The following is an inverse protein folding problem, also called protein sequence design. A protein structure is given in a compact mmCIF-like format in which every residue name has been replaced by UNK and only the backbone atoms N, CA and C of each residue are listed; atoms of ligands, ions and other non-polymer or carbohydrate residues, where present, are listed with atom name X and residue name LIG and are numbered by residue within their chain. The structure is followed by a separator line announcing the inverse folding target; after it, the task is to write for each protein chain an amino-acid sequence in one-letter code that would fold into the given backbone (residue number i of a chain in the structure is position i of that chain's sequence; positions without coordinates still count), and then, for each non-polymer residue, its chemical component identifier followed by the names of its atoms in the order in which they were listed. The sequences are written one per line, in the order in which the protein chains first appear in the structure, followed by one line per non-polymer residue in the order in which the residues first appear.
data_IF_522696143540
#
_entry.id   IF_522696143540
#
_cell.length_a   1.000
_cell.length_b   1.000
_cell.length_c   1.000
_cell.angle_alpha   90.00
_cell.angle_beta   90.00
_cell.angle_gamma   90.00
#
_symmetry.space_group_name_H-M   'P 1'
#
loop_
_entity.id
_entity.type
_entity.pdbx_description
1 polymer ?
#
# COMPACT_ATOMS: atom_id res chain seq x y z
N UNK A 1 42.37 -3.65 42.55
CA UNK A 1 42.82 -3.97 40.88
C UNK A 1 42.27 -4.75 39.68
N UNK A 2 41.58 -5.60 40.27
CA UNK A 2 41.05 -6.38 39.63
C UNK A 2 39.70 -6.21 38.68
N UNK A 3 38.76 -5.03 40.14
CA UNK A 3 37.72 -4.60 39.55
C UNK A 3 37.68 -3.20 38.69
N UNK A 4 39.02 -2.87 38.64
CA UNK A 4 38.88 -1.36 37.45
C UNK A 4 39.30 -1.94 36.15
N UNK A 5 39.61 -3.50 36.13
CA UNK A 5 40.25 -4.03 34.43
C UNK A 5 38.47 -4.43 34.42
N UNK A 6 37.92 -5.17 34.82
CA UNK A 6 36.82 -5.61 34.20
C UNK A 6 35.56 -4.39 34.11
N UNK A 7 36.09 -3.05 34.35
CA UNK A 7 35.14 -2.01 34.18
C UNK A 7 35.19 -1.53 32.95
N UNK A 8 37.03 -1.26 32.64
CA UNK A 8 37.38 -1.07 31.59
C UNK A 8 37.15 -1.56 29.99
N UNK A 9 37.26 -3.23 30.31
CA UNK A 9 36.77 -4.32 29.03
C UNK A 9 35.65 -3.95 29.11
N UNK A 10 34.73 -3.90 29.82
CA UNK A 10 33.09 -3.73 29.55
C UNK A 10 32.68 -2.70 29.20
N UNK A 11 33.30 -1.28 28.89
CA UNK A 11 33.51 -0.25 28.53
C UNK A 11 33.94 -0.05 27.36
N UNK A 12 35.22 -0.84 26.83
CA UNK A 12 35.89 -1.12 24.93
C UNK A 12 34.73 -2.15 24.47
N UNK A 13 33.76 -3.29 25.06
CA UNK A 13 32.93 -3.69 24.33
C UNK A 13 31.79 -3.33 24.27
N UNK A 14 31.76 -1.81 24.80
CA UNK A 14 30.55 -0.97 24.70
C UNK A 14 30.70 -0.42 23.56
N UNK A 15 31.69 0.09 23.43
CA UNK A 15 32.55 0.99 22.39
C UNK A 15 32.64 0.04 20.99
N UNK A 16 32.78 -0.81 20.91
CA UNK A 16 32.84 -2.20 19.68
C UNK A 16 31.71 -2.38 19.21
N UNK A 17 30.39 -2.03 19.33
CA UNK A 17 29.09 -2.35 18.93
C UNK A 17 28.76 -1.38 18.33
N UNK A 18 29.23 -0.31 18.27
CA UNK A 18 29.16 1.17 17.12
C UNK A 18 29.26 0.86 15.32
N UNK A 19 28.74 -0.60 15.01
CA UNK A 19 28.74 -0.33 13.70
C UNK A 19 28.00 0.75 12.87
N UNK A 20 28.65 1.54 12.43
CA UNK A 20 28.46 2.79 11.41
C UNK A 20 27.38 2.25 10.68
N UNK A 21 26.28 2.28 10.78
CA UNK A 21 25.11 2.07 9.63
C UNK A 21 25.98 2.82 8.07
N UNK A 22 25.94 1.69 7.40
CA UNK A 22 26.16 2.28 6.19
C UNK A 22 25.37 3.56 4.89
N UNK A 23 26.19 4.83 5.60
CA UNK A 23 25.49 5.80 4.83
C UNK A 23 25.15 5.89 3.58
N UNK A 24 24.21 5.55 3.35
CA UNK A 24 23.58 5.75 1.88
C UNK A 24 23.64 7.06 1.12
N UNK A 25 24.56 7.00 0.32
CA UNK A 25 25.10 7.84 -0.34
C UNK A 25 23.69 8.91 -1.21
N UNK A 26 23.45 10.24 -0.84
CA UNK A 26 22.29 10.34 -1.66
C UNK A 26 22.22 10.88 -2.73
N UNK A 27 23.73 10.76 -3.14
CA UNK A 27 23.93 10.92 -5.14
C UNK A 27 24.14 9.52 -5.58
N UNK A 28 23.83 8.54 -4.85
CA UNK A 28 23.64 7.26 -5.82
C UNK A 28 22.51 7.38 -6.69
N UNK A 29 22.59 8.22 -7.85
CA UNK A 29 21.79 8.08 -9.09
C UNK A 29 21.97 6.17 -8.82
N UNK A 30 20.88 5.18 -8.76
CA UNK A 30 20.93 3.83 -9.12
C UNK A 30 20.99 4.02 -10.45
N UNK A 31 21.69 3.53 -11.41
CA UNK A 31 21.68 3.46 -12.73
C UNK A 31 20.83 2.11 -12.95
N UNK A 32 19.32 2.41 -13.00
CA UNK A 32 18.68 1.23 -13.65
C UNK A 32 19.81 0.34 -14.72
N UNK A 33 20.06 -0.70 -14.48
CA UNK A 33 20.89 -1.03 -15.67
C UNK A 33 20.30 -1.38 -17.13
N UNK A 34 21.29 -0.65 -17.56
CA UNK A 34 21.00 -0.90 -19.54
C UNK A 34 20.31 -2.29 -19.51
N UNK A 35 18.97 -2.32 -19.39
CA UNK A 35 18.35 -3.83 -20.28
C UNK A 35 18.09 -3.73 -21.90
N UNK A 36 19.13 -4.64 -22.47
CA UNK A 36 18.98 -4.55 -23.90
C UNK A 36 17.98 -5.28 -24.48
N UNK A 37 17.21 -4.08 -25.79
CA UNK A 37 16.08 -4.07 -26.42
C UNK A 37 15.54 -5.52 -26.26
N UNK A 38 16.78 -6.60 -26.59
CA UNK A 38 16.08 -7.50 -27.13
C UNK A 38 15.35 -8.40 -26.17
N UNK A 39 16.17 -8.41 -24.61
CA UNK A 39 15.50 -8.59 -23.25
C UNK A 39 14.36 -8.34 -22.88
N UNK A 40 13.64 -7.11 -23.13
CA UNK A 40 12.91 -6.53 -23.33
C UNK A 40 11.50 -6.81 -24.16
N UNK A 41 12.16 -7.40 -25.19
CA UNK A 41 10.67 -7.79 -26.09
C UNK A 41 10.67 -9.71 -25.85
N UNK A 42 11.38 -10.22 -25.24
CA UNK A 42 11.23 -11.85 -24.90
C UNK A 42 10.43 -11.91 -23.48
N UNK A 43 8.91 -11.97 -23.85
CA UNK A 43 8.37 -12.55 -22.41
C UNK A 43 8.90 -13.59 -22.14
N UNK A 44 9.44 -13.66 -20.35
CA UNK A 44 10.28 -14.63 -19.92
C UNK A 44 9.34 -15.81 -20.09
N UNK A 45 9.66 -16.79 -20.23
CA UNK A 45 9.29 -18.34 -20.87
C UNK A 45 8.52 -18.79 -19.51
N UNK A 46 8.68 -18.44 -18.08
CA UNK A 46 7.96 -18.34 -16.94
C UNK A 46 6.06 -18.05 -17.52
N UNK A 47 6.34 -16.43 -17.85
CA UNK A 47 4.71 -16.13 -17.76
C UNK A 47 4.17 -16.55 -19.32
N UNK A 48 5.20 -17.28 -20.39
CA UNK A 48 4.37 -17.91 -21.37
C UNK A 48 3.89 -19.51 -20.63
N UNK A 49 4.00 -19.73 -19.57
CA UNK A 49 3.60 -21.00 -19.36
C UNK A 49 3.11 -20.65 -18.00
N UNK A 50 2.29 -19.69 -17.74
CA UNK A 50 1.95 -19.24 -16.12
C UNK A 50 0.45 -19.57 -16.45
N UNK A 51 -0.47 -20.61 -15.33
CA UNK A 51 -1.42 -20.22 -15.25
C UNK A 51 -1.83 -19.36 -13.82
N UNK A 52 -2.44 -18.83 -14.29
CA UNK A 52 -2.83 -17.28 -13.48
C UNK A 52 -4.13 -17.24 -12.41
N UNK A 53 -4.17 -16.90 -11.39
CA UNK A 53 -5.04 -16.92 -10.15
C UNK A 53 -4.95 -15.69 -9.68
N UNK A 54 -6.01 -14.77 -10.19
CA UNK A 54 -5.54 -13.43 -9.38
C UNK A 54 -6.86 -13.34 -7.88
N UNK A 55 -5.91 -12.94 -6.54
CA UNK A 55 -6.75 -12.50 -5.47
C UNK A 55 -7.17 -11.54 -5.44
N UNK A 56 -8.00 -11.24 -4.92
CA UNK A 56 -8.27 -9.69 -4.09
C UNK A 56 -8.56 -10.30 -2.11
N UNK A 57 -7.46 -9.66 -1.73
CA UNK A 57 -7.27 -10.38 -0.82
C UNK A 57 -8.14 -10.41 0.62
N UNK A 58 -8.75 -8.96 0.63
CA UNK A 58 -9.53 -8.65 1.68
C UNK A 58 -11.11 -9.53 1.17
N UNK A 59 -10.98 -10.28 0.35
CA UNK A 59 -12.05 -11.01 -0.31
C UNK A 59 -11.67 -12.27 -0.44
N UNK A 60 -10.56 -12.71 -0.02
CA UNK A 60 -10.08 -14.31 -0.41
C UNK A 60 -10.33 -15.19 0.41
N UNK A 61 -9.69 -14.99 1.72
CA UNK A 61 -10.00 -15.54 2.96
C UNK A 61 -9.47 -15.11 4.37
N UNK A 62 -10.22 -15.04 5.11
CA UNK A 62 -9.52 -14.63 6.61
C UNK A 62 -9.24 -15.36 7.18
N UNK A 63 -7.82 -15.32 7.74
CA UNK A 63 -7.10 -16.09 8.70
C UNK A 63 -6.57 -16.07 10.09
N UNK A 64 -6.67 -14.40 10.05
CA UNK A 64 -7.20 -14.21 11.43
C UNK A 64 -8.13 -12.93 11.40
N UNK A 65 -8.97 -13.50 12.74
CA UNK A 65 -10.18 -12.83 12.88
C UNK A 65 -9.84 -11.59 13.62
N UNK A 66 -8.51 -11.72 14.23
CA UNK A 66 -8.28 -10.70 15.02
C UNK A 66 -7.60 -9.65 14.64
N UNK A 67 -7.63 -9.62 13.10
CA UNK A 67 -6.86 -8.81 12.31
C UNK A 67 -8.33 -7.82 11.30
N UNK A 68 -9.63 -8.16 11.48
CA UNK A 68 -10.25 -7.81 11.18
C UNK A 68 -10.60 -6.15 11.03
N UNK A 69 -11.06 -5.48 9.81
CA UNK A 69 -11.18 -4.21 9.59
C UNK A 69 -12.21 -3.70 10.26
N UNK A 70 -12.00 -2.53 11.13
CA UNK A 70 -13.02 -1.78 11.82
C UNK A 70 -13.60 -0.65 11.10
N UNK A 71 -14.42 -0.03 11.50
CA UNK A 71 -15.36 0.87 10.89
C UNK A 71 -14.08 2.17 10.96
N UNK A 72 -13.34 2.47 12.13
CA UNK A 72 -12.17 3.57 11.85
C UNK A 72 -11.19 3.57 10.80
N UNK A 73 -10.75 2.17 10.66
CA UNK A 73 -10.14 1.59 9.06
C UNK A 73 -10.37 1.86 8.07
N UNK A 74 -11.74 2.33 7.26
CA UNK A 74 -12.39 2.93 6.46
C UNK A 74 -12.12 4.40 5.95
N UNK A 75 -11.79 5.10 7.71
CA UNK A 75 -12.01 6.41 7.60
C UNK A 75 -11.55 7.13 6.33
N UNK A 76 -11.99 7.99 5.49
CA UNK A 76 -12.03 8.38 4.11
C UNK A 76 -11.74 7.72 3.01
N UNK A 77 -12.22 6.42 3.26
CA UNK A 77 -12.90 5.62 2.07
C UNK A 77 -14.12 5.94 1.51
N UNK A 78 -14.57 6.01 0.07
CA UNK A 78 -16.26 6.49 -0.24
C UNK A 78 -16.82 5.20 0.13
N UNK A 79 -18.22 5.61 0.74
CA UNK A 79 -18.97 6.34 0.34
C UNK A 79 -18.79 7.59 1.81
N UNK A 80 -17.48 7.76 1.90
CA UNK A 80 -17.70 8.29 3.60
C UNK A 80 -18.45 8.20 4.65
N UNK A 81 -19.46 7.57 4.81
CA UNK A 81 -20.31 7.18 5.93
C UNK A 81 -20.08 6.21 6.84
N UNK A 82 -19.63 6.57 8.03
CA UNK A 82 -20.25 6.15 9.25
C UNK A 82 -21.36 5.11 9.37
N UNK A 83 -21.53 3.66 9.61
CA UNK A 83 -22.68 2.66 9.61
C UNK A 83 -22.74 2.14 10.95
N UNK A 84 -23.79 2.31 11.83
CA UNK A 84 -24.08 2.18 12.88
C UNK A 84 -24.06 0.97 12.91
N UNK A 85 -23.71 -0.25 13.85
CA UNK A 85 -23.93 -1.61 14.07
C UNK A 85 -22.50 -2.08 13.28
N UNK A 86 -22.09 -1.70 12.21
CA UNK A 86 -21.24 -2.15 11.29
C UNK A 86 -20.01 -3.39 11.70
N UNK A 87 -20.32 -4.15 11.08
CA UNK A 87 -19.29 -5.37 11.18
C UNK A 87 -18.99 -6.19 10.08
N UNK A 88 -17.31 -6.73 10.19
CA UNK A 88 -17.54 -7.45 8.77
C UNK A 88 -18.31 -8.24 8.53
N UNK A 89 -18.60 -8.61 6.75
CA UNK A 89 -19.41 -9.78 6.50
C UNK A 89 -18.98 -11.54 6.63
N UNK A 90 -20.07 -12.30 6.65
CA UNK A 90 -19.80 -12.79 7.20
C UNK A 90 -19.56 -14.32 5.88
N UNK A 91 -18.69 -15.09 5.36
CA UNK A 91 -17.88 -15.22 4.08
C UNK A 91 -19.00 -16.08 3.57
N UNK A 92 -20.05 -16.85 3.62
CA UNK A 92 -21.04 -17.74 3.47
C UNK A 92 -22.56 -17.01 3.11
N UNK A 93 -22.58 -15.57 3.51
CA UNK A 93 -23.42 -14.73 3.21
C UNK A 93 -24.05 -14.83 1.61
N UNK A 94 -25.01 -14.87 0.79
CA UNK A 94 -25.14 -14.35 -0.26
C UNK A 94 -25.14 -12.87 -0.61
N UNK A 95 -24.37 -13.02 -2.25
CA UNK A 95 -23.71 -12.14 -2.50
C UNK A 95 -24.48 -10.56 -2.56
N UNK A 96 -26.00 -10.77 -2.61
CA UNK A 96 -26.90 -9.55 -2.96
C UNK A 96 -27.55 -9.56 -1.60
N UNK A 97 -27.77 -9.95 -0.55
CA UNK A 97 -27.89 -9.65 1.02
C UNK A 97 -27.16 -8.85 0.98
N UNK A 98 -28.07 -8.17 1.64
CA UNK A 98 -27.67 -7.25 2.88
C UNK A 98 -27.80 -7.13 3.82
N UNK A 99 -26.17 -6.90 4.80
CA UNK A 99 -26.20 -6.70 6.26
C UNK A 99 -27.15 -6.02 6.88
N UNK A 100 -27.55 -6.57 8.22
CA UNK A 100 -28.03 -5.75 9.22
C UNK A 100 -28.00 -4.56 9.26
N UNK A 101 -26.77 -4.24 9.03
CA UNK A 101 -26.39 -2.56 9.22
C UNK A 101 -26.42 -1.84 7.98
N UNK A 102 -26.34 -2.39 7.01
CA UNK A 102 -26.50 -1.94 5.79
C UNK A 102 -28.15 -1.82 5.41
N UNK A 103 -28.69 -2.45 5.96
CA UNK A 103 -30.61 -2.33 5.92
C UNK A 103 -30.83 -1.22 6.57
N UNK A 104 -30.29 -1.00 7.92
CA UNK A 104 -30.65 -0.10 8.84
C UNK A 104 -29.91 1.18 8.36
N UNK A 105 -29.19 1.27 7.20
CA UNK A 105 -28.80 2.74 6.94
C UNK A 105 -30.03 3.42 5.92
N UNK A 106 -30.86 2.46 5.06
CA UNK A 106 -31.85 2.83 4.57
C UNK A 106 -30.86 2.84 3.02
N UNK A 107 -29.87 2.93 2.63
CA UNK A 107 -29.22 3.06 1.32
C UNK A 107 -29.47 1.76 0.76
N UNK A 108 -29.18 1.80 -0.51
CA UNK A 108 -28.90 0.50 -1.29
C UNK A 108 -28.11 -0.30 -1.21
N UNK A 109 -28.14 -1.11 -2.09
CA UNK A 109 -26.83 -2.26 -1.53
C UNK A 109 -25.71 -1.92 -2.74
N UNK A 110 -25.69 -1.26 -3.65
CA UNK A 110 -24.87 -0.86 -4.41
C UNK A 110 -23.67 0.39 -3.92
N UNK A 111 -24.51 1.06 -2.89
CA UNK A 111 -23.98 2.25 -2.20
C UNK A 111 -23.09 1.40 -0.77
N UNK A 112 -24.21 0.38 0.11
CA UNK A 112 -23.48 -0.21 0.98
C UNK A 112 -22.42 -1.05 0.97
N UNK A 113 -22.56 -1.95 -0.11
CA UNK A 113 -21.40 -2.86 -0.70
C UNK A 113 -19.67 -2.38 -0.74
N UNK A 114 -20.29 -1.57 -0.64
CA UNK A 114 -18.83 -0.16 -0.52
C UNK A 114 -18.06 -0.25 0.91
N UNK A 115 -18.82 -0.64 1.85
CA UNK A 115 -18.32 -0.08 3.18
C UNK A 115 -18.07 -2.10 3.53
N UNK A 116 -18.66 -3.14 2.68
CA UNK A 116 -18.66 -4.50 2.81
C UNK A 116 -17.07 -4.82 3.15
N UNK A 117 -16.91 -5.40 4.57
CA UNK A 117 -15.66 -6.31 4.41
C UNK A 117 -15.45 -7.55 5.21
N UNK A 118 -14.75 -8.69 4.56
CA UNK A 118 -15.24 -9.89 4.87
C UNK A 118 -13.36 -10.46 5.54
N UNK A 119 -12.60 -9.36 5.78
CA UNK A 119 -11.65 -9.77 6.64
C UNK A 119 -10.28 -10.62 6.24
N UNK A 120 -10.75 -10.43 4.85
CA UNK A 120 -9.32 -11.41 4.06
C UNK A 120 -7.79 -10.86 4.19
N UNK A 121 -7.06 -11.72 4.56
CA UNK A 121 -5.40 -11.04 5.16
C UNK A 121 -4.36 -12.04 3.73
N UNK A 122 -3.48 -11.81 4.71
CA UNK A 122 -1.72 -12.86 4.16
C UNK A 122 -2.11 -13.91 4.64
N UNK A 123 -2.81 -14.13 6.03
CA UNK A 123 -2.24 -15.34 7.02
C UNK A 123 -3.43 -16.28 5.82
N UNK A 124 -5.00 -15.66 5.55
CA UNK A 124 -5.34 -16.52 4.71
C UNK A 124 -4.94 -16.80 3.78
N UNK A 125 -4.64 -16.62 2.73
CA UNK A 125 -3.66 -16.64 1.51
C UNK A 125 -2.62 -17.21 1.66
N UNK A 126 -1.90 -17.67 2.61
CA UNK A 126 -0.85 -18.59 3.20
C UNK A 126 -1.67 -19.97 3.47
N UNK A 127 -2.40 -19.57 4.02
CA UNK A 127 -3.60 -21.02 4.36
C UNK A 127 -3.68 -21.53 3.25
N UNK A 128 -4.22 -21.45 2.08
CA UNK A 128 -4.94 -21.19 0.82
C UNK A 128 -3.70 -21.78 -0.22
N UNK A 129 -2.71 -22.21 0.15
CA UNK A 129 -1.12 -21.90 -0.37
C UNK A 129 -1.29 -23.63 -1.30
N UNK A 130 -1.72 -24.73 -0.57
CA UNK A 130 -1.94 -26.15 -0.40
C UNK A 130 -3.15 -26.40 -1.98
N UNK A 131 -4.21 -25.43 -1.46
CA UNK A 131 -5.27 -25.59 -2.66
C UNK A 131 -4.76 -24.97 -3.87
N UNK A 132 -4.45 -23.58 -4.35
CA UNK A 132 -3.55 -23.22 -5.28
C UNK A 132 -2.86 -23.86 -5.90
N UNK A 133 -1.77 -24.75 -5.19
CA UNK A 133 -0.95 -25.53 -5.83
C UNK A 133 -1.58 -27.02 -6.81
N UNK A 134 -3.14 -27.72 -5.67
CA UNK A 134 -3.71 -28.39 -6.36
C UNK A 134 -4.31 -27.78 -7.67
N UNK A 135 -5.18 -27.01 -7.54
CA UNK A 135 -5.51 -26.35 -8.65
C UNK A 135 -4.54 -26.13 -9.89
N UNK A 136 -3.40 -26.16 -10.04
CA UNK A 136 -2.58 -26.42 -11.17
C UNK A 136 -1.64 -25.13 -10.82
N UNK A 137 -1.45 -23.68 -10.22
CA UNK A 137 -1.45 -22.25 -10.20
C UNK A 137 -0.25 -22.49 -9.90
N UNK A 138 0.45 -21.25 -10.71
CA UNK A 138 1.83 -21.16 -10.58
C UNK A 138 2.37 -19.91 -10.49
N UNK A 139 1.13 -18.67 -10.57
CA UNK A 139 1.69 -17.60 -10.48
C UNK A 139 0.47 -16.88 -10.07
N UNK A 140 0.59 -16.49 -9.12
CA UNK A 140 -0.75 -15.32 -9.03
C UNK A 140 -0.17 -13.89 -8.52
N UNK A 141 -1.90 -13.36 -8.86
CA UNK A 141 -1.88 -11.77 -9.14
C UNK A 141 -2.35 -11.35 -7.83
N UNK A 142 -1.91 -10.10 -7.23
CA UNK A 142 -2.76 -9.78 -6.11
C UNK A 142 -3.03 -8.27 -6.36
N UNK A 143 -4.19 -8.04 -6.08
CA UNK A 143 -5.19 -6.87 -6.09
C UNK A 143 -4.16 -5.99 -5.07
N UNK A 144 -4.04 -4.73 -4.91
CA UNK A 144 -3.59 -3.83 -4.08
C UNK A 144 -3.43 -4.02 -2.98
N UNK A 145 -2.57 -4.01 -2.47
CA UNK A 145 -1.92 -4.78 -0.99
C UNK A 145 -1.78 -3.60 0.17
N UNK A 146 -1.15 -2.12 -0.10
CA UNK A 146 -0.77 -1.30 0.50
C UNK A 146 -1.62 -0.89 1.71
N UNK A 147 -1.48 -0.34 2.65
CA UNK A 147 -2.01 0.69 3.26
C UNK A 147 -3.02 1.81 2.89
N UNK A 148 -4.47 1.41 2.78
CA UNK A 148 -5.45 1.90 2.30
C UNK A 148 -6.50 1.99 3.01
N UNK A 149 -7.63 2.95 3.21
CA UNK A 149 -8.96 2.58 3.38
C UNK A 149 -10.25 1.82 2.87
N UNK A 150 -9.44 2.18 1.51
CA UNK A 150 -11.21 1.48 0.68
C UNK A 150 -10.81 -0.25 0.85
N UNK A 151 -11.37 -0.92 0.24
CA UNK A 151 -12.02 -2.93 0.33
C UNK A 151 -10.93 -3.24 -1.00
N UNK A 152 -10.31 -2.19 -1.77
CA UNK A 152 -9.82 -1.91 -3.13
C UNK A 152 -8.17 -1.83 -3.01
N UNK A 153 -7.95 -1.14 -1.98
CA UNK A 153 -6.51 -0.91 -1.45
C UNK A 153 -6.04 0.09 -3.02
N UNK A 154 -6.60 0.43 -3.70
CA UNK A 154 -6.29 1.67 -4.81
C UNK A 154 -5.83 2.81 -4.53
N UNK A 155 -6.41 3.57 -3.42
CA UNK A 155 -6.33 4.57 -2.28
C UNK A 155 -5.24 4.66 -1.25
N UNK A 156 -4.50 4.52 -2.15
CA UNK A 156 -2.89 4.31 -0.38
C UNK A 156 -2.68 5.37 -0.23
N UNK A 157 -2.33 5.13 1.14
CA UNK A 157 -2.40 6.53 2.14
C UNK A 157 -0.71 6.39 2.23
N UNK A 158 -0.03 4.99 2.23
CA UNK A 158 1.56 5.12 1.76
C UNK A 158 1.40 3.71 1.01
N UNK A 159 2.78 3.63 -0.22
CA UNK A 159 3.41 2.60 -0.86
C UNK A 159 4.65 1.74 -0.56
N UNK A 160 5.10 2.09 0.79
CA UNK A 160 6.06 1.37 1.87
C UNK A 160 5.78 0.51 2.67
N UNK A 161 4.51 0.80 2.91
CA UNK A 161 3.88 -0.53 3.88
C UNK A 161 2.63 -1.27 3.24
N UNK A 162 2.43 -2.58 3.82
CA UNK A 162 1.33 -3.23 3.41
C UNK A 162 0.31 -2.47 4.45
N UNK A 163 -0.79 -2.90 3.85
CA UNK A 163 -1.98 -3.13 5.33
C UNK A 163 -2.21 -3.43 6.15
N UNK A 164 -2.35 -2.75 7.18
CA UNK A 164 -1.97 -3.32 8.60
C UNK A 164 -3.65 -4.20 8.70
N UNK A 165 -4.49 -4.34 8.16
CA UNK A 165 -5.49 -5.27 8.41
C UNK A 165 -5.16 -6.74 7.76
N UNK A 166 -3.96 -6.37 6.87
CA UNK A 166 -3.61 -7.68 6.37
C UNK A 166 -2.37 -8.41 7.31
N UNK A 167 -1.68 -7.83 8.12
CA UNK A 167 -0.99 -8.38 9.24
C UNK A 167 -1.64 -8.93 10.34
N UNK A 168 -1.00 -9.41 11.40
CA UNK A 168 -0.91 -9.85 12.79
C UNK A 168 -1.50 -8.89 13.85
N UNK A 169 -0.55 -7.59 13.79
CA UNK A 169 -1.09 -6.17 14.53
C UNK A 169 -1.09 -5.16 13.85
N UNK A 170 -2.56 -5.01 13.28
CA UNK A 170 -2.98 -3.89 12.96
C UNK A 170 -2.92 -2.04 14.17
N UNK A 171 -2.71 -2.37 14.75
CA UNK A 171 -2.69 -0.99 15.52
C UNK A 171 -1.55 -1.22 15.79
N UNK A 172 -0.46 -1.90 16.38
CA UNK A 172 0.67 -1.77 16.26
C UNK A 172 1.35 -1.44 14.90
N UNK A 173 1.03 -1.76 14.09
CA UNK A 173 1.18 -1.08 12.35
C UNK A 173 0.82 0.18 12.02
N UNK A 174 0.03 0.44 12.49
CA UNK A 174 -0.52 2.12 12.64
C UNK A 174 0.08 3.08 13.66
N UNK A 175 0.24 2.29 14.14
CA UNK A 175 1.24 3.31 15.48
C UNK A 175 2.78 3.54 14.80
N UNK A 176 3.15 2.67 14.49
CA UNK A 176 4.49 2.69 14.05
C UNK A 176 4.95 3.43 12.56
N UNK A 177 3.66 3.14 11.48
CA UNK A 177 3.70 3.81 10.60
C UNK A 177 3.53 5.34 10.93
N UNK A 178 2.54 5.93 11.91
CA UNK A 178 2.71 7.33 12.64
C UNK A 178 3.49 8.30 12.99
N UNK A 179 4.47 7.26 13.62
CA UNK A 179 5.95 7.55 14.21
C UNK A 179 6.79 7.70 13.31
N UNK A 180 6.68 6.86 11.46
CA UNK A 180 8.03 7.20 10.49
C UNK A 180 7.84 8.39 9.96
N UNK A 181 8.81 9.42 9.36
CA UNK A 181 9.02 10.45 8.36
C UNK A 181 8.69 9.62 7.07
N UNK A 182 8.03 9.59 6.39
CA UNK A 182 7.56 8.86 4.50
C UNK A 182 8.91 9.51 3.83
N UNK A 183 9.29 10.59 4.33
CA UNK A 183 10.56 11.07 3.16
C UNK A 183 11.67 10.49 3.49
N UNK A 184 11.81 10.13 4.70
CA UNK A 184 12.71 9.51 5.46
C UNK A 184 13.13 8.08 5.19
N UNK A 185 13.72 7.36 4.51
CA UNK A 185 13.56 5.87 4.43
C UNK A 185 14.68 5.03 5.72
N UNK A 186 15.56 6.19 6.56
CA UNK A 186 16.05 5.82 7.76
C UNK A 186 14.97 5.65 9.04
N UNK A 187 14.17 5.84 8.67
CA UNK A 187 13.13 5.71 10.06
C UNK A 187 12.08 4.74 9.47
N UNK A 188 12.14 4.14 8.34
CA UNK A 188 10.92 3.12 8.47
C UNK A 188 11.19 1.99 8.96
N UNK A 189 10.25 1.32 9.47
CA UNK A 189 10.89 -0.38 10.12
C UNK A 189 9.80 -1.22 9.52
N UNK A 190 9.68 -2.22 9.76
CA UNK A 190 9.37 -3.54 9.49
C UNK A 190 7.67 -3.47 10.15
N UNK A 191 6.90 -3.54 9.75
CA UNK A 191 5.47 -3.71 10.02
C UNK A 191 5.39 -5.41 10.33
N UNK A 192 4.22 -5.93 11.05
CA UNK A 192 3.50 -7.10 11.44
C UNK A 192 3.08 -7.16 9.57
N UNK A 193 2.28 -6.52 9.28
CA UNK A 193 1.89 -7.05 7.97
C UNK A 193 2.89 -7.19 6.47
N UNK A 194 4.45 -6.29 7.14
CA UNK A 194 5.16 -6.58 5.65
C UNK A 194 6.11 -7.68 6.39
N UNK A 195 5.74 -8.02 7.44
CA UNK A 195 7.00 -9.52 8.21
C UNK A 195 6.16 -10.60 7.07
N UNK A 196 4.34 -10.68 7.31
CA UNK A 196 4.00 -11.44 7.04
C UNK A 196 4.11 -11.89 5.64
N UNK A 197 3.63 -10.61 4.72
CA UNK A 197 3.92 -10.44 3.20
C UNK A 197 5.32 -11.19 2.72
N UNK A 198 6.07 -10.96 3.69
CA UNK A 198 7.66 -11.84 3.24
C UNK A 198 7.04 -13.35 2.93
N UNK A 199 6.59 -13.57 4.19
CA UNK A 199 6.14 -14.76 4.63
C UNK A 199 5.51 -15.49 3.52
N UNK A 200 4.85 -14.93 3.57
CA UNK A 200 3.59 -15.24 1.99
C UNK A 200 4.27 -15.72 1.13
N UNK A 201 5.21 -14.94 0.73
CA UNK A 201 6.11 -14.53 -1.27
C UNK A 201 7.12 -16.16 -0.87
N UNK A 202 7.42 -16.22 0.25
CA UNK A 202 8.45 -17.29 0.66
C UNK A 202 7.84 -18.49 0.42
N UNK A 203 6.20 -18.59 1.44
CA UNK A 203 5.79 -19.68 0.88
C UNK A 203 5.19 -20.06 -0.25
N UNK A 204 4.87 -18.84 -0.99
CA UNK A 204 4.60 -19.29 -2.27
C UNK A 204 5.60 -19.75 -3.35
N UNK A 205 6.74 -19.53 -3.20
CA UNK A 205 7.62 -19.64 -3.99
C UNK A 205 8.19 -21.18 -3.50
N UNK A 206 8.59 -21.50 -2.21
CA UNK A 206 8.27 -23.21 -1.82
C UNK A 206 7.39 -24.22 -2.25
N UNK A 207 6.53 -23.14 -2.71
CA UNK A 207 5.28 -23.99 -3.61
C UNK A 207 5.07 -24.16 -5.61
N UNK A 208 6.29 -23.22 -5.86
CA UNK A 208 6.41 -22.93 -7.28
C UNK A 208 5.52 -21.90 -8.01
N UNK A 209 5.00 -20.93 -6.79
CA UNK A 209 4.31 -20.17 -7.40
C UNK A 209 4.95 -18.77 -7.26
N UNK A 210 4.77 -18.10 -8.36
CA UNK A 210 5.09 -16.56 -8.46
C UNK A 210 4.30 -16.24 -7.89
N UNK A 211 4.24 -14.79 -7.37
CA UNK A 211 3.54 -13.89 -6.97
C UNK A 211 4.31 -12.48 -7.69
N UNK A 212 2.47 -11.47 -8.27
CA UNK A 212 2.76 -10.17 -8.66
C UNK A 212 1.95 -9.10 -8.31
N UNK A 213 2.06 -8.34 -7.53
CA UNK A 213 1.25 -7.43 -7.01
C UNK A 213 0.84 -6.40 -8.08
N UNK A 214 -0.25 -5.98 -7.58
CA UNK A 214 -0.98 -4.91 -8.05
C UNK A 214 -0.34 -3.38 -7.42
N UNK A 215 -0.11 -2.34 -8.72
CA UNK A 215 0.32 -1.24 -7.99
C UNK A 215 -0.56 0.18 -9.11
N UNK A 216 -1.15 0.63 -7.94
CA UNK A 216 -0.98 2.04 -9.25
C UNK A 216 0.08 3.08 -8.68
N UNK A 217 0.21 3.35 -10.12
CA UNK A 217 1.12 4.54 -10.41
C UNK A 217 0.62 6.14 -10.56
N UNK A 218 -0.11 6.18 -11.30
CA UNK A 218 -1.00 7.35 -11.80
C UNK A 218 -1.89 8.22 -10.62
N UNK A 219 -1.73 8.06 -9.24
CA UNK A 219 -2.24 8.47 -8.04
C UNK A 219 -2.33 8.23 -7.18
N UNK A 220 -2.90 9.17 -6.34
CA UNK A 220 -2.44 8.31 -4.61
C UNK A 220 -3.93 8.27 -4.26
N UNK A 221 -3.76 7.93 -2.80
CA UNK A 221 -5.05 8.03 -2.14
C UNK A 221 -4.91 9.50 -1.36
N UNK A 222 -6.65 10.12 -1.23
CA UNK A 222 -6.13 11.20 -0.70
C UNK A 222 -6.00 11.10 0.83
N UNK A 223 -6.29 10.40 1.37
CA UNK A 223 -5.59 10.50 3.07
C UNK A 223 -3.91 10.08 2.45
N UNK A 224 -2.85 9.90 1.36
CA UNK A 224 -1.83 9.80 1.21
C UNK A 224 -0.97 11.05 1.75
N UNK A 225 0.23 10.69 2.82
CA UNK A 225 1.29 11.37 3.49
C UNK A 225 1.39 13.02 2.67
N UNK A 226 1.81 12.85 1.13
CA UNK A 226 2.37 14.30 0.76
C UNK A 226 0.78 14.79 0.14
N UNK A 227 -0.03 14.36 -0.36
CA UNK A 227 -1.40 15.14 -0.69
C UNK A 227 -1.77 15.62 0.66
N UNK A 228 -1.66 14.70 1.74
CA UNK A 228 -2.21 15.62 3.01
C UNK A 228 -1.81 17.01 3.63
N UNK A 229 0.02 17.07 3.45
CA UNK A 229 0.57 18.48 2.77
C UNK A 229 0.35 19.48 2.28
N UNK A 230 -0.23 19.11 1.58
CA UNK A 230 -0.81 19.75 0.00
C UNK A 230 -1.87 20.16 0.41
N UNK A 231 -2.63 19.25 0.78
CA UNK A 231 -4.39 20.42 1.22
C UNK A 231 -3.85 21.41 2.74
N UNK A 232 -2.91 21.02 3.32
CA UNK A 232 -2.74 21.79 4.77
C UNK A 232 -1.54 22.86 4.73
N UNK A 233 -0.56 22.71 3.47
CA UNK A 233 0.11 23.60 3.13
C UNK A 233 -0.09 24.57 1.94
N UNK A 234 -0.98 24.34 1.03
CA UNK A 234 -1.27 24.64 -0.06
C UNK A 234 -0.16 25.01 -1.14
N UNK A 235 -0.13 25.97 -1.17
CA UNK A 235 1.36 26.52 -2.49
C UNK A 235 2.84 25.80 -1.68
N UNK A 236 2.26 26.49 -0.58
CA UNK A 236 4.10 25.91 0.24
C UNK A 236 4.50 24.53 0.37
N UNK A 237 3.73 23.79 0.33
CA UNK A 237 3.70 22.21 0.05
C UNK A 237 4.37 22.01 -0.91
N UNK A 238 6.00 21.09 -0.77
CA UNK A 238 7.25 20.89 -1.63
C UNK A 238 6.29 19.90 -2.62
N UNK A 239 4.96 19.25 -2.36
CA UNK A 239 4.61 18.13 -2.89
C UNK A 239 3.45 18.87 -3.80
N UNK A 240 3.59 20.06 -3.94
CA UNK A 240 2.63 20.73 -4.60
C UNK A 240 2.52 20.94 -6.01
N UNK A 241 3.25 20.68 -6.56
CA UNK A 241 4.10 19.81 -7.59
C UNK A 241 4.16 18.41 -7.99
N UNK A 242 4.09 17.48 -7.09
CA UNK A 242 3.70 16.14 -7.51
C UNK A 242 1.75 16.14 -8.35
N UNK A 243 0.90 16.99 -8.06
CA UNK A 243 -0.45 17.31 -8.01
C UNK A 243 -0.81 17.77 -9.26
N UNK A 244 -1.90 17.68 -10.05
CA UNK A 244 -2.28 18.40 -10.91
C UNK A 244 -3.54 19.15 -9.95
N UNK A 245 -3.06 20.17 -9.77
CA UNK A 245 -4.16 21.41 -8.91
C UNK A 245 -4.45 22.71 -9.34
N UNK A 246 -5.73 22.52 -9.56
CA UNK A 246 -6.31 23.64 -10.36
C UNK A 246 -6.54 24.97 -9.85
N UNK A 247 -6.95 24.67 -8.39
CA UNK A 247 -6.94 26.02 -7.39
C UNK A 247 -6.39 25.26 -6.19
N UNK A 248 -5.74 26.34 -5.47
CA UNK A 248 -5.30 26.14 -3.95
C UNK A 248 -6.56 27.13 -2.88
N UNK A 249 -6.66 26.49 -1.74
CA UNK A 249 -7.10 27.28 -1.31
C UNK A 249 -7.07 28.52 -0.57
N UNK A 250 -7.85 29.60 -0.53
CA UNK A 250 -7.68 30.71 0.11
C UNK A 250 -7.59 30.83 1.57
N UNK A 251 -6.41 30.46 2.21
CA UNK A 251 -6.70 30.53 3.74
C UNK A 251 -7.04 31.69 4.31
N UNK A 252 -7.22 33.14 3.75
CA UNK A 252 -7.70 34.42 3.98
C UNK A 252 -9.42 34.21 3.74
N UNK A 253 -10.26 33.36 3.20
CA UNK A 253 -11.37 33.29 3.40
C UNK A 253 -11.99 31.93 4.11
N UNK A 254 -13.09 32.27 5.18
CA UNK A 254 -13.48 31.40 5.74
C UNK A 254 -14.02 30.08 5.43
N UNK A 255 -14.46 29.55 4.09
CA UNK A 255 -14.61 28.46 2.51
C UNK A 255 -13.74 27.84 2.23
N UNK A 256 -13.26 26.91 3.01
CA UNK A 256 -13.01 25.68 2.10
C UNK A 256 -13.04 24.58 0.82
N UNK A 257 -14.08 25.49 0.38
CA UNK A 257 -14.60 24.73 -1.25
C UNK A 257 -13.50 24.87 -2.14
N UNK A 258 -12.76 26.00 -1.77
CA UNK A 258 -11.66 26.79 -2.91
C UNK A 258 -10.90 25.68 -3.68
N UNK A 259 -10.63 24.41 -2.45
CA UNK A 259 -9.10 23.76 -2.96
C UNK A 259 -10.12 22.92 -4.41
N UNK A 260 -9.25 23.05 -5.44
CA UNK A 260 -9.59 22.22 -6.74
C UNK A 260 -8.54 21.38 -7.19
N UNK A 261 -8.52 20.10 -7.08
CA UNK A 261 -7.71 19.22 -7.94
C UNK A 261 -7.90 18.22 -8.95
N UNK A 262 -7.22 17.93 -9.72
CA UNK A 262 -7.88 16.40 -10.32
C UNK A 262 -7.86 14.97 -9.72
N UNK A 263 -8.73 14.49 -9.68
CA UNK A 263 -9.02 13.49 -9.48
C UNK A 263 -8.76 12.15 -10.78
N UNK A 264 -7.78 10.99 -10.64
CA UNK A 264 -7.49 10.20 -11.83
C UNK A 264 -9.06 9.30 -11.74
N UNK A 265 -9.67 9.35 -13.39
CA UNK A 265 -10.67 9.11 -13.67
C UNK A 265 -12.11 9.81 -13.52
N UNK A 266 -11.55 10.82 -12.78
CA UNK A 266 -12.40 12.13 -12.15
C UNK A 266 -13.14 11.64 -10.61
N UNK A 267 -12.01 10.53 -9.94
CA UNK A 267 -12.52 10.36 -8.62
C UNK A 267 -12.05 11.22 -8.01
N UNK A 268 -12.57 11.94 -7.10
CA UNK A 268 -11.61 12.75 -5.98
C UNK A 268 -10.71 12.26 -4.53
N UNK A 269 -11.06 11.25 -4.76
CA UNK A 269 -10.21 10.22 -3.49
C UNK A 269 -9.60 9.96 -4.02
N UNK A 270 -8.91 9.63 -5.77
CA UNK A 270 -7.88 9.48 -6.36
C UNK A 270 -6.94 10.64 -6.68
N UNK A 271 -6.22 11.42 -5.88
CA UNK A 271 -5.59 12.56 -6.23
C UNK A 271 -4.88 11.98 -7.64
N UNK A 272 -4.51 12.72 -8.77
CA UNK A 272 -3.88 12.43 -10.17
C UNK A 272 -2.49 13.11 -9.68
N UNK A 273 -1.28 11.85 -10.07
CA UNK A 273 -0.11 12.50 -10.09
C UNK A 273 0.38 13.17 -11.36
N UNK A 274 1.16 14.21 -11.49
CA UNK A 274 1.91 14.92 -12.71
C UNK A 274 2.23 13.64 -13.34
N UNK A 275 2.28 13.42 -14.85
CA UNK A 275 2.97 12.82 -15.82
C UNK A 275 4.30 14.07 -16.02
N UNK A 276 5.72 13.55 -16.27
CA UNK A 276 6.34 14.29 -16.59
C UNK A 276 7.36 13.70 -17.89
N UNK A 277 7.26 14.16 -19.15
CA UNK A 277 8.31 13.89 -20.00
C UNK A 277 9.79 13.25 -19.71
N UNK A 278 9.62 11.71 -20.21
CA UNK A 278 11.26 11.04 -20.10
C UNK A 278 11.76 10.97 -21.51
N UNK A 279 12.75 11.61 -21.62
CA UNK A 279 13.54 12.16 -22.62
C UNK A 279 14.50 10.49 -23.33
N UNK A 280 14.63 10.04 -22.14
CA UNK A 280 14.70 8.15 -23.06
C UNK A 280 13.50 7.56 -22.71
N UNK A 281 13.05 7.30 -23.38
CA UNK A 281 12.20 6.21 -23.54
C UNK A 281 12.58 4.62 -23.79
N UNK A 282 12.89 4.05 -22.57
CA UNK A 282 13.24 2.36 -22.74
C UNK A 282 11.38 1.76 -22.93
N UNK A 283 11.89 1.28 -24.28
CA UNK A 283 10.48 0.52 -25.12
C UNK A 283 9.60 0.94 -26.25
N UNK A 284 10.16 1.94 -26.72
CA UNK A 284 9.55 3.09 -28.13
C UNK A 284 8.05 2.85 -27.93
N UNK A 285 7.64 2.47 -26.69
CA UNK A 285 5.97 3.02 -26.26
C UNK A 285 5.66 4.01 -26.02
N UNK A 286 4.81 4.77 -26.38
CA UNK A 286 4.10 5.95 -26.23
C UNK A 286 4.08 5.98 -24.71
N UNK A 287 4.64 6.07 -24.08
CA UNK A 287 4.27 6.63 -22.24
C UNK A 287 4.68 8.10 -22.65
N UNK A 288 3.65 8.94 -22.38
CA UNK A 288 3.27 10.23 -22.44
C UNK A 288 3.71 10.56 -21.16
N UNK A 289 4.44 10.17 -20.49
CA UNK A 289 4.91 10.35 -19.21
C UNK A 289 5.19 10.03 -18.12
N UNK A 290 5.94 10.57 -17.28
CA UNK A 290 6.31 9.66 -15.72
C UNK A 290 5.68 9.66 -14.27
N UNK A 291 5.95 9.34 -13.89
CA UNK A 291 5.77 9.85 -12.21
C UNK A 291 6.84 10.87 -11.92
N UNK A 292 6.26 11.97 -11.25
CA UNK A 292 7.42 12.84 -10.68
C UNK A 292 8.58 12.52 -10.02
N UNK A 293 9.66 12.50 -10.34
CA UNK A 293 11.24 11.96 -10.19
C UNK A 293 11.31 12.11 -8.79
N UNK A 294 10.78 12.18 -7.83
CA UNK A 294 10.39 12.44 -6.36
C UNK A 294 9.67 11.24 -5.99
N UNK A 295 8.49 10.82 -6.69
CA UNK A 295 7.90 9.50 -6.67
C UNK A 295 8.03 8.33 -6.92
N UNK A 296 9.78 7.92 -7.58
CA UNK A 296 10.23 6.99 -7.67
C UNK A 296 10.77 6.23 -6.66
#
# INVERSE_FOLDING_TARGET
MLKRILFLLVLVLIMAGCRKRPQVDKNTVYSVPEVSEDILKKVPEWAQKAIWYQIFPERFRNGDPNNDPRMADMEGAWPHTKFAGWKPTFWGQDWFTQEDWALASGKDFYFTVQARRYGGDFQGIIDKMGYLKDLGINAIYLNPVNDSPSLHKYDARNYHHMDRNFGADPDGDAAMMKREKPEDPSTWEWTSADKLFLKLIETAHKNGIRVVVDYSWNHTGKQFWAFQDVMKNGKKSKFADWYYIDQFDDVETPDTNEFVYRGWANVKELPELKKVDVKNRIHGRAYEGNLHPEVK
#
